data_IF_262320182810
#
_entry.id   IF_262320182810
#
_cell.length_a   1.000
_cell.length_b   1.000
_cell.length_c   1.000
_cell.angle_alpha   90.00
_cell.angle_beta   90.00
_cell.angle_gamma   90.00
#
_symmetry.space_group_name_H-M   'P 1'
#
loop_
_entity.id
_entity.type
_entity.pdbx_description
1 polymer ?
#
# COMPACT_ATOMS: atom_id res chain seq x y z
N UNK A 1 3.16 0.68 10.20
CA UNK A 1 3.32 -0.22 8.78
C UNK A 1 3.34 -1.26 9.22
N UNK A 2 2.68 -2.30 8.82
CA UNK A 2 2.85 -3.94 9.24
C UNK A 2 3.11 -4.64 8.13
N UNK A 3 4.42 -4.93 7.76
CA UNK A 3 4.52 -6.03 6.25
C UNK A 3 3.66 -7.02 5.95
N UNK A 4 2.88 -7.68 6.99
CA UNK A 4 2.04 -8.88 6.53
C UNK A 4 1.24 -8.42 6.17
N UNK A 5 0.18 -7.26 6.28
CA UNK A 5 -0.94 -6.47 5.86
C UNK A 5 -0.43 -5.76 4.89
N UNK A 6 0.44 -5.73 4.02
CA UNK A 6 1.08 -4.84 2.63
C UNK A 6 1.10 -6.32 1.72
N UNK A 7 1.85 -7.29 2.10
CA UNK A 7 1.52 -8.47 1.52
C UNK A 7 0.31 -9.03 1.20
N UNK A 8 -0.69 -8.61 2.25
CA UNK A 8 -2.17 -9.04 1.96
C UNK A 8 -3.00 -8.56 1.11
N UNK A 9 -3.06 -7.19 1.06
CA UNK A 9 -2.97 -6.45 -0.04
C UNK A 9 -2.79 -6.55 -0.82
N UNK A 10 -1.39 -6.61 -1.12
CA UNK A 10 -0.65 -6.87 -2.75
C UNK A 10 -0.97 -8.12 -3.08
N UNK A 11 -1.24 -9.07 -2.58
CA UNK A 11 -1.69 -10.74 -2.72
C UNK A 11 -3.12 -10.69 -3.60
N UNK A 12 -3.90 -9.85 -2.57
CA UNK A 12 -5.76 -10.18 -2.77
C UNK A 12 -6.43 -8.93 -2.92
N UNK A 13 -6.08 -8.21 -3.50
CA UNK A 13 -6.49 -6.82 -4.34
C UNK A 13 -6.21 -6.28 -5.60
N UNK A 14 -6.77 -6.15 -6.28
CA UNK A 14 -6.52 -4.84 -7.41
C UNK A 14 -5.54 -3.77 -7.62
N UNK A 15 -5.01 -3.02 -8.11
CA UNK A 15 -4.58 -1.80 -8.20
C UNK A 15 -5.99 -1.05 -8.14
N UNK A 16 -7.40 -0.85 -9.26
CA UNK A 16 -8.16 -0.20 -8.85
C UNK A 16 -8.75 0.08 -7.61
N UNK A 17 -8.62 -1.46 -7.05
CA UNK A 17 -9.52 -1.29 -5.61
C UNK A 17 -8.98 -0.71 -4.61
N UNK A 18 -7.49 -0.75 -4.53
CA UNK A 18 -6.79 -0.31 -3.73
C UNK A 18 -7.13 1.11 -3.98
N UNK A 19 -6.31 2.02 -5.17
CA UNK A 19 -6.98 3.50 -5.16
C UNK A 19 -8.21 3.62 -4.95
N UNK A 20 -9.56 3.13 -5.03
CA UNK A 20 -10.54 3.28 -4.20
C UNK A 20 -10.98 3.70 -2.89
N UNK A 21 -10.14 2.12 -2.35
CA UNK A 21 -9.92 2.40 -0.85
C UNK A 21 -8.83 3.84 -0.32
N UNK A 22 -7.72 4.38 -0.95
CA UNK A 22 -7.32 5.32 -0.69
C UNK A 22 -7.95 6.27 -1.20
N UNK A 23 -8.63 6.81 -1.66
CA UNK A 23 -9.90 8.00 -1.87
C UNK A 23 -10.58 7.42 -0.34
N UNK A 24 -11.21 6.72 -0.41
CA UNK A 24 -12.42 6.66 0.69
C UNK A 24 -11.60 6.87 1.76
N UNK A 25 -10.13 6.64 2.12
CA UNK A 25 -9.46 7.05 3.75
C UNK A 25 -9.33 7.92 3.61
N UNK A 26 -9.00 8.90 2.70
CA UNK A 26 -8.70 10.26 2.70
C UNK A 26 -9.93 11.12 2.64
N UNK A 27 -11.25 10.21 2.41
CA UNK A 27 -12.88 11.37 2.47
C UNK A 27 -13.25 10.77 3.83
N UNK A 28 -12.30 10.30 5.07
CA UNK A 28 -12.74 9.91 5.99
C UNK A 28 -13.99 8.66 5.99
N UNK A 29 -13.90 8.11 5.23
CA UNK A 29 -15.05 7.12 4.53
C UNK A 29 -14.40 5.55 4.36
N UNK A 30 -15.58 4.36 4.75
CA UNK A 30 -15.36 3.04 4.86
C UNK A 30 -15.22 2.59 3.73
N UNK A 31 -13.82 1.91 3.01
CA UNK A 31 -13.10 1.60 1.77
C UNK A 31 -14.21 0.27 1.91
N UNK A 32 -14.48 -0.70 0.76
CA UNK A 32 -15.18 -1.35 0.60
C UNK A 32 -14.66 -3.10 0.91
N UNK A 33 -13.28 -2.65 1.42
CA UNK A 33 -12.99 -3.79 2.21
C UNK A 33 -11.94 -3.60 3.37
N UNK A 34 -11.99 -4.11 4.07
CA UNK A 34 -11.22 -4.09 5.46
C UNK A 34 -9.42 -3.88 5.18
N UNK A 35 -8.93 -2.94 6.11
CA UNK A 35 -7.97 -2.34 5.82
C UNK A 35 -7.12 -2.49 7.33
N UNK A 36 -6.48 -3.35 7.52
CA UNK A 36 -5.96 -3.90 9.11
C UNK A 36 -4.94 -2.61 9.20
N UNK A 37 -5.09 -1.90 10.64
CA UNK A 37 -4.36 -0.90 10.96
C UNK A 37 -4.93 -0.14 12.05
N UNK A 38 -3.75 0.20 13.02
CA UNK A 38 -3.93 0.80 14.19
C UNK A 38 -5.03 2.39 14.29
N UNK A 39 -4.80 2.82 13.40
CA UNK A 39 -5.91 3.84 12.87
C UNK A 39 -5.41 4.00 11.60
N UNK A 40 -6.40 5.00 10.86
CA UNK A 40 -6.68 5.62 9.57
C UNK A 40 -5.52 5.78 8.56
N UNK A 41 -4.45 6.35 9.33
CA UNK A 41 -3.51 6.90 9.29
C UNK A 41 -2.38 6.09 8.70
N UNK A 42 -2.52 4.46 9.42
CA UNK A 42 -1.66 3.35 9.89
C UNK A 42 -1.96 2.78 7.89
N UNK A 43 -3.96 2.80 8.01
CA UNK A 43 -4.24 1.63 7.27
C UNK A 43 -4.00 2.88 5.72
N UNK A 44 -4.13 3.92 5.62
CA UNK A 44 -3.67 4.43 4.44
C UNK A 44 -2.00 4.27 3.60
N UNK A 45 -1.00 4.42 5.08
CA UNK A 45 0.28 3.86 4.89
C UNK A 45 0.12 2.78 4.04
N UNK A 46 -0.83 1.35 4.63
CA UNK A 46 -0.93 0.20 3.87
C UNK A 46 -0.83 -0.06 2.92
N UNK A 47 -2.18 0.91 2.23
CA UNK A 47 -2.96 1.26 0.72
C UNK A 47 -1.99 1.79 0.20
N UNK A 48 -1.25 2.89 0.51
CA UNK A 48 -0.37 3.36 -0.31
C UNK A 48 0.79 2.86 -0.85
N UNK A 49 1.48 1.70 0.08
CA UNK A 49 2.69 0.84 -0.16
C UNK A 49 2.22 -0.58 -1.02
N UNK A 50 0.72 -0.90 -1.02
CA UNK A 50 0.47 -1.91 -1.62
C UNK A 50 0.24 -1.44 -3.19
N UNK A 51 -0.49 0.13 -3.10
CA UNK A 51 -0.57 0.19 -4.77
C UNK A 51 0.81 0.61 -5.24
N UNK A 52 2.21 1.05 -4.90
CA UNK A 52 3.17 1.27 -4.86
C UNK A 52 4.25 0.41 -5.44
N UNK A 53 4.16 -0.67 -4.67
CA UNK A 53 5.21 -2.43 -4.81
C UNK A 53 4.15 -2.64 -6.08
N UNK A 54 2.56 -2.85 -5.83
CA UNK A 54 2.19 -3.47 -7.18
C UNK A 54 2.42 -2.44 -8.79
N UNK A 55 2.51 -1.25 -8.63
CA UNK A 55 2.94 -0.39 -10.07
C UNK A 55 4.30 -0.74 -9.97
N UNK A 56 5.27 -0.67 -9.09
CA UNK A 56 6.44 -1.28 -9.52
C UNK A 56 6.99 -2.92 -9.73
N UNK A 57 6.57 -3.55 -9.24
CA UNK A 57 6.35 -4.85 -9.71
C UNK A 57 5.90 -4.64 -11.80
N UNK A 58 4.60 -4.44 -11.75
CA UNK A 58 4.53 -4.13 -12.82
C UNK A 58 5.43 -3.21 -14.45
N UNK A 59 6.09 -2.60 -13.61
CA UNK A 59 6.69 -1.51 -14.50
C UNK A 59 8.09 -1.77 -14.50
N UNK A 60 8.62 -2.40 -13.41
CA UNK A 60 10.36 -2.76 -13.18
C UNK A 60 10.31 -4.71 -13.37
N UNK A 61 8.89 -5.33 -13.92
CA UNK A 61 8.86 -6.55 -13.80
C UNK A 61 9.99 -7.15 -12.45
N UNK A 62 9.93 -6.53 -11.32
CA UNK A 62 10.54 -6.85 -10.05
C UNK A 62 9.81 -8.00 -9.15
N UNK A 63 10.27 -8.71 -8.28
CA UNK A 63 9.55 -9.52 -7.51
C UNK A 63 9.02 -8.46 -6.00
N UNK A 64 8.22 -9.03 -5.24
CA UNK A 64 7.80 -8.32 -4.10
C UNK A 64 8.81 -7.64 -3.18
N UNK A 65 9.72 -8.41 -2.80
CA UNK A 65 10.63 -8.23 -2.11
C UNK A 65 12.02 -7.18 -2.56
N UNK A 66 12.10 -7.02 -3.90
CA UNK A 66 12.59 -6.00 -4.55
C UNK A 66 11.70 -4.47 -4.57
N UNK A 67 10.86 -4.68 -5.20
CA UNK A 67 9.69 -3.44 -4.96
C UNK A 67 9.26 -2.99 -3.40
N UNK A 68 9.19 -3.64 -2.36
CA UNK A 68 9.16 -3.42 -1.12
C UNK A 68 10.30 -2.33 -0.22
N UNK A 69 11.47 -3.26 -0.61
CA UNK A 69 12.63 -2.50 -0.34
C UNK A 69 12.59 -1.30 -1.27
N UNK A 70 12.30 -1.05 -2.31
CA UNK A 70 12.15 0.51 -3.18
C UNK A 70 10.94 1.72 -2.39
N UNK A 71 10.22 0.58 -2.07
CA UNK A 71 9.20 1.55 -1.27
C UNK A 71 9.73 2.17 0.21
N UNK A 72 10.32 1.16 0.94
CA UNK A 72 11.23 1.54 2.36
C UNK A 72 12.03 2.61 2.28
N UNK A 73 13.05 2.85 1.14
CA UNK A 73 13.76 3.52 0.51
C UNK A 73 13.03 4.62 0.40
N UNK A 74 12.20 4.96 -0.31
CA UNK A 74 11.79 6.59 -0.73
C UNK A 74 11.08 7.03 0.49
N UNK A 75 10.13 5.80 1.41
CA UNK A 75 9.28 6.42 2.68
C UNK A 75 10.56 7.44 3.46
N UNK A 76 11.70 6.58 3.85
CA UNK A 76 13.01 7.24 4.31
C UNK A 76 13.31 8.69 3.86
N UNK A 77 13.67 8.23 2.61
CA UNK A 77 14.29 9.74 1.95
C UNK A 77 13.17 10.86 2.08
N UNK A 78 12.22 10.67 2.08
CA UNK A 78 10.39 11.80 1.96
C UNK A 78 10.61 11.87 3.61
N UNK A 79 11.34 11.71 4.40
CA UNK A 79 11.33 12.36 5.74
C UNK A 79 12.59 12.98 6.12
N UNK A 80 13.42 12.70 5.27
CA UNK A 80 15.05 13.80 5.91
C UNK A 80 15.07 15.39 5.34
#
# INVERSE_FOLDING_TARGET
MKMPVIRHLVETQTLESLLAAEEALLEEQTPAFEVEGEDEGEQLTHVFAAIFIINHIQDHQSDFKTALREYTKKVRVSIS
#
